data_IF_739669826199
#
_entry.id   IF_739669826199
#
_cell.length_a   1.000
_cell.length_b   1.000
_cell.length_c   1.000
_cell.angle_alpha   90.00
_cell.angle_beta   90.00
_cell.angle_gamma   90.00
#
_symmetry.space_group_name_H-M   'P 1'
#
loop_
_entity.id
_entity.type
_entity.pdbx_description
1 polymer ?
#
# COMPACT_ATOMS: atom_id res chain seq x y z
N UNK A 1 12.96 24.05 19.78
CA UNK A 1 12.67 22.50 20.29
C UNK A 1 11.21 22.10 19.61
N UNK A 2 11.39 21.85 18.69
CA UNK A 2 9.95 21.20 18.00
C UNK A 2 9.26 19.99 18.62
N UNK A 3 7.88 20.30 18.84
CA UNK A 3 7.20 19.37 19.48
C UNK A 3 6.68 18.34 18.56
N UNK A 4 7.37 17.35 18.79
CA UNK A 4 7.19 15.91 18.26
C UNK A 4 5.41 15.47 18.69
N UNK A 5 4.25 16.32 18.61
CA UNK A 5 2.84 15.80 18.51
C UNK A 5 3.10 14.69 17.22
N UNK A 6 3.63 13.44 17.48
CA UNK A 6 2.70 12.28 17.48
C UNK A 6 1.79 12.28 17.29
N UNK A 7 0.99 12.51 16.07
CA UNK A 7 -0.57 12.90 15.76
C UNK A 7 -1.04 11.30 16.16
N UNK A 8 -2.03 10.89 16.79
CA UNK A 8 -2.65 9.49 16.78
C UNK A 8 -3.62 9.80 15.27
N UNK A 9 -2.51 9.42 14.66
CA UNK A 9 -3.05 8.98 13.10
C UNK A 9 -4.10 7.59 13.54
N UNK A 10 -5.18 7.75 13.81
CA UNK A 10 -6.09 6.39 14.05
C UNK A 10 -6.44 6.05 12.53
N UNK A 11 -5.79 4.61 12.15
CA UNK A 11 -6.48 4.36 10.77
C UNK A 11 -7.80 3.27 11.24
N UNK A 12 -8.65 3.15 10.78
CA UNK A 12 -9.27 1.69 10.75
C UNK A 12 -8.51 -0.11 10.04
N UNK A 13 -7.51 0.60 9.05
CA UNK A 13 -7.04 -0.71 8.53
C UNK A 13 -5.52 0.13 8.24
N UNK A 14 -4.26 -0.22 8.62
CA UNK A 14 -3.13 -0.14 8.05
C UNK A 14 -2.69 -1.07 7.00
N UNK A 15 -1.83 -0.65 6.07
CA UNK A 15 -1.26 -1.14 4.92
C UNK A 15 0.79 -1.21 5.10
N UNK A 16 0.72 -2.42 4.89
CA UNK A 16 2.50 -1.94 4.72
C UNK A 16 2.63 -2.52 3.70
N UNK A 17 3.74 -1.36 2.67
CA UNK A 17 4.13 -1.88 1.47
C UNK A 17 3.23 -0.65 0.53
N UNK A 18 3.70 0.00 -0.11
CA UNK A 18 3.16 1.00 -0.71
C UNK A 18 3.45 0.48 -2.47
N UNK A 19 3.63 -0.96 -2.53
CA UNK A 19 3.52 -1.49 -4.19
C UNK A 19 2.01 -1.41 -4.78
N UNK A 20 2.06 -1.99 -6.38
CA UNK A 20 0.66 -2.34 -6.86
C UNK A 20 -0.53 -2.89 -5.86
N UNK A 21 -0.10 -4.03 -5.18
CA UNK A 21 -0.70 -4.95 -4.17
C UNK A 21 -1.36 -4.25 -2.95
N UNK A 22 -0.73 -3.90 -2.26
CA UNK A 22 -0.58 -2.53 -1.16
C UNK A 22 -1.71 -1.30 -1.79
N UNK A 23 -1.58 -0.90 -2.55
CA UNK A 23 -1.91 0.34 -3.26
C UNK A 23 -3.47 -0.26 -3.74
N UNK A 24 -3.21 -1.19 -4.12
CA UNK A 24 -4.75 -1.49 -4.49
C UNK A 24 -5.36 -1.99 -3.78
N UNK A 25 -4.95 -2.57 -2.50
CA UNK A 25 -5.48 -2.79 -1.32
C UNK A 25 -6.43 -1.79 -0.62
N UNK A 26 -5.44 -0.82 -0.86
CA UNK A 26 -5.55 0.59 0.33
C UNK A 26 -6.59 1.45 -0.34
N UNK A 27 -7.03 1.40 -1.55
CA UNK A 27 -7.67 1.76 -2.57
C UNK A 27 -8.94 0.96 -2.48
N UNK A 28 -9.03 -0.11 -2.51
CA UNK A 28 -10.87 -0.67 -2.16
C UNK A 28 -10.96 -1.08 -1.25
N UNK A 29 -10.02 -0.38 -0.16
CA UNK A 29 -10.60 -0.31 1.44
C UNK A 29 -11.29 1.43 1.54
N UNK A 30 -10.06 2.04 1.07
CA UNK A 30 -10.31 3.40 1.04
C UNK A 30 -12.05 3.81 0.54
N UNK A 31 -12.62 3.22 -0.81
CA UNK A 31 -13.60 3.05 -1.39
C UNK A 31 -14.90 3.00 -0.51
N UNK A 32 -14.34 1.52 0.41
CA UNK A 32 -15.81 1.14 1.45
C UNK A 32 -15.86 1.88 3.16
N UNK A 33 -15.02 3.52 2.71
CA UNK A 33 -15.17 4.03 3.84
C UNK A 33 -14.69 3.78 4.80
N UNK A 34 -13.13 3.27 4.63
CA UNK A 34 -12.67 2.72 5.55
C UNK A 34 -11.15 4.08 5.67
N UNK A 35 -10.94 4.43 6.70
CA UNK A 35 -9.34 5.67 7.11
C UNK A 35 -8.23 4.11 6.98
N UNK A 36 -7.19 4.52 5.80
CA UNK A 36 -6.46 3.35 5.11
C UNK A 36 -5.57 4.55 5.62
N UNK A 37 -3.92 3.93 6.34
CA UNK A 37 -3.22 4.62 6.91
C UNK A 37 -1.67 3.48 5.62
N UNK A 38 -0.89 3.75 4.86
CA UNK A 38 -0.08 3.16 4.44
C UNK A 38 1.18 3.13 4.62
N UNK A 39 2.28 2.21 4.91
CA UNK A 39 3.68 2.80 5.93
C UNK A 39 4.40 1.39 4.37
N UNK A 40 5.37 2.86 4.16
CA UNK A 40 6.25 2.30 2.77
C UNK A 40 7.66 2.70 3.33
N UNK A 41 8.84 1.70 3.58
CA UNK A 41 10.10 1.82 4.59
C UNK A 41 10.76 3.18 3.26
N UNK A 42 10.63 2.45 2.29
CA UNK A 42 11.51 3.53 0.88
C UNK A 42 10.62 5.13 0.74
N UNK A 43 11.78 5.58 0.26
CA UNK A 43 10.74 7.10 0.35
C UNK A 43 10.84 6.71 -1.77
N UNK A 44 11.75 6.26 -2.23
CA UNK A 44 12.19 6.06 -3.48
C UNK A 44 10.98 4.62 -4.04
N UNK A 45 10.21 4.89 -5.16
CA UNK A 45 9.69 3.72 -5.68
C UNK A 45 11.14 2.37 -5.94
N UNK A 46 11.32 1.80 -5.71
CA UNK A 46 12.60 0.67 -6.02
C UNK A 46 12.18 -0.82 -6.07
N UNK A 47 10.93 -1.15 -5.36
CA UNK A 47 10.37 -2.19 -4.94
C UNK A 47 10.16 -3.25 -6.29
N UNK A 48 9.50 -4.62 -6.03
CA UNK A 48 9.10 -5.29 -7.27
C UNK A 48 7.98 -4.77 -8.15
N UNK A 49 7.28 -3.61 -7.62
CA UNK A 49 6.09 -3.37 -8.36
C UNK A 49 6.47 -2.14 -9.22
N UNK A 50 7.54 -1.56 -8.99
CA UNK A 50 8.32 -0.53 -10.00
C UNK A 50 8.91 -0.81 -10.77
N UNK A 51 9.86 -1.99 -10.94
CA UNK A 51 10.96 -2.49 -11.67
C UNK A 51 9.68 -3.57 -12.66
N UNK A 52 8.64 -3.77 -12.18
CA UNK A 52 8.21 -4.96 -13.26
C UNK A 52 7.84 -4.29 -14.56
N UNK A 53 7.41 -4.84 -16.03
CA UNK A 53 7.75 -4.69 -16.85
C UNK A 53 6.14 -4.11 -17.55
N UNK A 54 4.93 -4.06 -16.72
CA UNK A 54 3.90 -4.36 -16.76
C UNK A 54 2.99 -5.24 -17.43
N UNK A 55 3.21 -6.40 -17.60
CA UNK A 55 2.79 -7.79 -18.11
C UNK A 55 1.78 -8.30 -17.39
N UNK A 56 0.55 -8.23 -17.71
CA UNK A 56 -0.11 -9.12 -16.72
C UNK A 56 -0.65 -10.18 -17.84
N UNK A 57 -0.81 -11.11 -16.97
CA UNK A 57 -1.23 -12.41 -17.45
C UNK A 57 -2.54 -12.96 -17.09
N UNK A 58 -3.38 -12.98 -17.90
CA UNK A 58 -5.12 -13.45 -17.44
C UNK A 58 -5.24 -14.87 -17.07
N UNK A 59 -4.24 -15.66 -17.64
CA UNK A 59 -4.07 -16.96 -17.52
C UNK A 59 -3.42 -17.52 -15.38
N UNK A 60 -2.73 -16.32 -15.25
CA UNK A 60 -2.09 -16.99 -14.25
C UNK A 60 -2.28 -15.86 -13.05
N UNK A 61 -2.87 -15.31 -12.71
CA UNK A 61 -3.07 -14.75 -11.87
C UNK A 61 -3.76 -14.59 -10.72
N UNK A 62 -4.11 -16.00 -10.10
CA UNK A 62 -4.49 -16.27 -9.07
C UNK A 62 -3.80 -16.81 -8.33
N UNK A 63 -3.78 -16.07 -6.82
CA UNK A 63 -2.64 -16.27 -5.81
C UNK A 63 -2.61 -17.95 -6.01
N UNK A 64 -1.49 -18.44 -5.93
CA UNK A 64 -0.85 -19.44 -5.53
C UNK A 64 -0.32 -19.68 -4.06
N UNK A 65 -0.75 -20.58 -3.06
CA UNK A 65 -0.95 -20.29 -1.88
C UNK A 65 0.02 -19.09 -0.94
#
# INVERSE_FOLDING_TARGET
MVSLQQMEKQADVVVIGAGIVGLSSAYFLAQKGLSVMVLEKDRQPDGCSYGNAGFISPSHFVPLA
#
